data_IF_220787113362
#
_entry.id   IF_220787113362
#
_cell.length_a   1.000
_cell.length_b   1.000
_cell.length_c   1.000
_cell.angle_alpha   90.00
_cell.angle_beta   90.00
_cell.angle_gamma   90.00
#
_symmetry.space_group_name_H-M   'P 1'
#
loop_
_entity.id
_entity.type
_entity.pdbx_description
1 polymer ?
#
# COMPACT_ATOMS: atom_id res chain seq x y z
N UNK A 1 2.23 10.28 13.92
CA UNK A 1 2.17 11.62 14.14
C UNK A 1 0.62 12.13 12.81
N UNK A 2 -0.46 13.31 13.58
CA UNK A 2 -1.30 13.87 13.05
C UNK A 2 -2.04 12.73 12.70
N UNK A 3 -2.78 11.67 13.41
CA UNK A 3 -4.00 10.84 13.10
C UNK A 3 -5.50 11.62 12.81
N UNK A 4 -5.38 12.54 13.52
CA UNK A 4 -6.55 13.27 12.92
C UNK A 4 -6.29 13.79 11.38
N UNK A 5 -5.47 13.95 10.49
CA UNK A 5 -5.66 14.04 9.16
C UNK A 5 -6.32 12.88 8.43
N UNK A 6 -6.38 11.87 8.94
CA UNK A 6 -6.75 10.37 8.13
C UNK A 6 -7.98 9.60 9.05
N UNK A 7 -8.21 8.75 8.14
CA UNK A 7 -9.53 7.75 9.22
C UNK A 7 -8.68 7.24 10.46
N UNK A 8 -9.73 7.57 11.76
CA UNK A 8 -8.73 6.76 13.10
C UNK A 8 -9.30 5.33 13.34
N UNK A 9 -9.17 4.33 13.74
CA UNK A 9 -9.72 3.28 14.23
C UNK A 9 -8.98 2.81 15.65
N UNK A 10 -10.27 2.76 16.55
CA UNK A 10 -10.47 2.26 17.84
C UNK A 10 -10.41 0.72 17.83
N UNK A 11 -9.34 -0.13 18.68
CA UNK A 11 -9.65 -1.56 19.31
C UNK A 11 -9.75 -1.32 20.57
N UNK A 12 -10.21 -2.69 20.90
CA UNK A 12 -10.79 -3.39 21.78
C UNK A 12 -9.91 -3.67 22.34
N UNK A 13 -9.48 -4.36 24.14
CA UNK A 13 -8.90 -5.31 24.29
C UNK A 13 -8.05 -6.82 23.87
N UNK A 14 -9.13 -6.89 22.78
CA UNK A 14 -8.79 -8.16 21.91
C UNK A 14 -8.04 -7.58 20.45
N UNK A 15 -8.19 -6.30 20.41
CA UNK A 15 -7.43 -6.18 19.40
C UNK A 15 -8.83 -6.58 18.00
N UNK A 16 -9.56 -6.11 18.04
CA UNK A 16 -11.02 -5.90 17.69
C UNK A 16 -11.01 -4.80 17.19
N UNK A 17 -11.34 -4.33 16.14
CA UNK A 17 -11.79 -2.91 15.84
C UNK A 17 -13.22 -2.74 16.17
N UNK A 18 -13.56 -1.45 17.20
CA UNK A 18 -14.58 -1.38 17.55
C UNK A 18 -15.03 -0.27 17.03
N UNK A 19 -14.63 0.97 16.31
CA UNK A 19 -14.94 2.53 15.88
C UNK A 19 -13.69 2.53 14.67
N UNK A 20 -14.47 3.33 13.77
CA UNK A 20 -13.82 3.94 12.45
C UNK A 20 -13.93 5.57 12.39
N UNK A 21 -13.42 6.12 12.30
CA UNK A 21 -14.00 7.80 11.81
C UNK A 21 -12.81 8.15 11.24
N UNK A 22 -13.41 8.80 10.27
CA UNK A 22 -12.71 9.92 9.30
C UNK A 22 -12.54 11.12 9.83
N UNK A 23 -11.78 11.98 9.79
CA UNK A 23 -10.47 12.82 10.17
C UNK A 23 -11.22 13.40 11.78
N UNK A 24 -11.24 12.39 12.45
CA UNK A 24 -11.86 13.05 14.03
C UNK A 24 -11.36 14.30 14.43
N UNK A 25 -11.67 14.83 15.53
CA UNK A 25 -11.16 16.56 15.68
C UNK A 25 -10.37 15.99 17.30
N UNK A 26 -10.34 14.53 17.89
CA UNK A 26 -10.20 14.17 18.77
C UNK A 26 -10.24 12.68 18.60
N UNK A 27 -9.14 12.14 17.84
CA UNK A 27 -8.80 10.80 17.82
C UNK A 27 -8.51 9.96 19.14
N UNK A 28 -9.29 8.80 18.64
CA UNK A 28 -9.36 8.14 20.17
C UNK A 28 -8.28 7.37 20.35
N UNK A 29 -7.28 7.10 18.94
CA UNK A 29 -6.03 6.65 19.27
C UNK A 29 -5.08 6.79 18.12
N UNK A 30 -4.36 6.71 17.89
CA UNK A 30 -2.81 6.78 16.88
C UNK A 30 -2.82 5.76 15.73
N UNK A 31 -3.74 4.52 15.27
CA UNK A 31 -4.36 4.16 14.26
C UNK A 31 -4.52 4.53 12.90
N UNK A 32 -3.90 5.50 12.33
CA UNK A 32 -4.75 5.90 11.30
C UNK A 32 -4.97 4.84 9.86
N UNK A 33 -5.65 4.63 9.16
CA UNK A 33 -6.01 3.94 8.07
C UNK A 33 -5.31 4.48 6.82
N UNK A 34 -4.50 3.43 6.21
CA UNK A 34 -4.25 3.69 5.24
C UNK A 34 -4.31 3.23 4.24
N UNK A 35 -4.60 3.96 3.18
CA UNK A 35 -4.89 4.01 1.47
C UNK A 35 -5.45 2.22 0.72
N UNK A 36 -4.64 1.34 1.31
CA UNK A 36 -5.22 0.13 1.40
C UNK A 36 -6.50 -0.90 1.73
N UNK A 37 -7.28 -1.20 0.93
CA UNK A 37 -8.08 -1.85 0.97
C UNK A 37 -8.58 -3.12 0.30
N UNK A 38 -9.23 -4.03 0.97
CA UNK A 38 -9.48 -5.50 0.46
C UNK A 38 -10.68 -5.55 0.75
N UNK A 39 -12.05 -5.88 -0.29
CA UNK A 39 -13.30 -6.15 0.04
C UNK A 39 -13.52 -7.62 -0.81
N UNK A 40 -14.28 -8.08 -0.60
CA UNK A 40 -15.51 -8.73 -0.85
C UNK A 40 -16.32 -8.38 -1.98
N UNK A 41 -17.27 -9.34 -2.74
CA UNK A 41 -18.00 -8.98 -4.02
C UNK A 41 -19.26 -8.23 -3.28
N UNK A 42 -19.25 -7.73 -1.91
CA UNK A 42 -20.43 -6.91 -1.45
C UNK A 42 -20.20 -6.07 -1.50
N UNK A 43 -18.85 -5.22 -1.69
CA UNK A 43 -18.54 -3.48 -1.71
C UNK A 43 -19.33 -3.43 -2.76
N UNK A 44 -19.85 -3.57 -3.72
CA UNK A 44 -20.86 -2.72 -4.86
C UNK A 44 -21.76 -2.49 -4.16
N UNK A 45 -22.48 -3.08 -3.49
CA UNK A 45 -24.13 -2.73 -2.85
C UNK A 45 -24.00 -1.88 -1.46
N UNK A 46 -22.74 -1.77 -0.53
CA UNK A 46 -22.24 -1.14 0.51
C UNK A 46 -22.14 0.13 -0.31
N UNK A 47 -21.07 0.39 -1.23
CA UNK A 47 -20.67 1.49 -1.81
C UNK A 47 -21.82 2.37 -2.80
N UNK A 48 -23.08 2.03 -3.04
CA UNK A 48 -24.47 2.13 -3.55
C UNK A 48 -25.05 2.96 -2.86
N UNK A 49 -24.93 2.58 -0.89
CA UNK A 49 -25.77 3.18 0.12
C UNK A 49 -24.74 4.72 0.39
N UNK A 50 -23.27 4.87 0.29
CA UNK A 50 -22.73 5.97 1.04
C UNK A 50 -23.26 6.86 0.44
N UNK A 51 -23.79 8.21 1.73
CA UNK A 51 -24.09 9.18 1.42
C UNK A 51 -23.14 10.33 1.46
N UNK A 52 -22.94 11.11 1.47
CA UNK A 52 -22.31 12.49 1.31
C UNK A 52 -21.75 13.32 2.08
N UNK A 53 -20.87 13.26 2.87
CA UNK A 53 -20.60 13.40 4.47
C UNK A 53 -20.86 14.70 4.45
N UNK A 54 -20.68 15.72 5.46
CA UNK A 54 -20.97 16.97 6.33
C UNK A 54 -20.21 17.94 4.73
N UNK A 55 -18.90 16.89 4.84
CA UNK A 55 -17.84 18.21 3.67
C UNK A 55 -18.26 18.06 2.10
N UNK A 56 -19.41 16.97 1.69
CA UNK A 56 -20.09 16.76 0.13
C UNK A 56 -19.16 15.79 -0.49
N UNK A 57 -18.35 14.77 0.35
CA UNK A 57 -17.53 13.79 -0.21
C UNK A 57 -18.25 12.45 0.24
N UNK A 58 -18.00 11.39 -0.77
CA UNK A 58 -18.50 10.20 -0.28
C UNK A 58 -17.35 9.62 0.44
N UNK A 59 -17.32 8.89 1.74
CA UNK A 59 -16.26 8.67 2.41
C UNK A 59 -16.08 6.89 2.25
N UNK A 60 -14.58 6.57 2.00
CA UNK A 60 -14.45 5.29 2.31
C UNK A 60 -14.56 4.50 3.27
N UNK A 61 -14.75 5.79 4.66
CA UNK A 61 -14.76 5.50 5.94
C UNK A 61 -16.17 5.29 6.28
N UNK A 62 -17.17 5.68 5.76
CA UNK A 62 -18.48 5.75 5.64
C UNK A 62 -18.84 3.33 5.34
N UNK A 63 -18.05 3.51 4.27
CA UNK A 63 -17.74 2.17 3.62
C UNK A 63 -17.29 1.12 4.58
N UNK A 64 -16.20 1.17 5.11
CA UNK A 64 -15.36 0.20 5.88
C UNK A 64 -16.39 0.61 7.40
N UNK A 65 -17.33 1.64 7.91
CA UNK A 65 -18.13 1.35 8.71
C UNK A 65 -19.24 0.37 8.74
N UNK A 66 -19.81 0.14 7.47
CA UNK A 66 -20.80 -0.48 7.22
C UNK A 66 -20.10 -2.34 7.53
N UNK A 67 -19.21 -2.72 6.95
CA UNK A 67 -18.36 -3.85 7.49
C UNK A 67 -18.25 -3.68 8.77
N UNK A 68 -17.94 -2.64 9.42
CA UNK A 68 -17.57 -2.54 10.75
C UNK A 68 -19.27 -3.20 11.47
N UNK A 69 -20.43 -2.83 10.96
CA UNK A 69 -21.83 -2.76 11.95
C UNK A 69 -21.78 -4.05 11.70
N UNK A 70 -21.82 -4.88 10.43
CA UNK A 70 -21.66 -5.93 9.68
C UNK A 70 -20.88 -6.91 10.53
N UNK A 71 -19.90 -6.73 10.95
CA UNK A 71 -19.21 -8.01 12.29
C UNK A 71 -18.19 -8.30 11.12
N UNK A 72 -17.94 -7.91 10.34
CA UNK A 72 -17.06 -8.10 9.25
C UNK A 72 -15.65 -7.80 8.68
N UNK A 73 -15.21 -6.32 9.00
CA UNK A 73 -14.34 -5.38 9.15
C UNK A 73 -13.10 -6.22 9.98
N UNK A 74 -12.14 -6.68 8.99
CA UNK A 74 -11.04 -7.20 9.68
C UNK A 74 -9.56 -5.93 9.26
N UNK A 75 -9.25 -5.39 10.18
CA UNK A 75 -7.96 -4.55 10.50
C UNK A 75 -6.38 -5.02 10.57
N UNK A 76 -5.83 -5.04 9.62
CA UNK A 76 -4.59 -5.51 9.53
C UNK A 76 -3.47 -4.20 10.23
N UNK A 77 -3.05 -4.30 11.61
CA UNK A 77 -1.98 -3.08 11.77
C UNK A 77 -0.54 -3.36 11.12
N UNK A 78 0.06 -2.56 10.41
CA UNK A 78 1.54 -2.34 9.58
C UNK A 78 2.13 -2.50 11.15
N UNK A 79 3.37 -3.31 11.21
CA UNK A 79 4.40 -3.30 12.03
C UNK A 79 5.33 -2.43 11.60
N UNK A 80 6.72 -2.89 12.52
CA UNK A 80 8.25 -2.24 12.37
C UNK A 80 8.42 -2.95 11.01
N UNK A 81 9.32 -1.92 10.37
CA UNK A 81 9.39 -2.47 8.86
C UNK A 81 9.09 -2.15 7.50
N UNK A 82 7.70 -1.65 8.20
CA UNK A 82 6.40 -0.79 6.71
C UNK A 82 6.75 0.47 7.27
N UNK A 83 6.89 1.52 5.79
CA UNK A 83 6.95 2.76 5.81
C UNK A 83 5.67 3.53 4.77
N UNK A 84 5.12 4.13 5.91
CA UNK A 84 3.75 4.72 5.44
C UNK A 84 3.91 5.94 4.97
N UNK A 85 3.64 6.72 3.59
CA UNK A 85 4.05 7.78 3.35
C UNK A 85 2.71 8.59 3.12
N UNK A 86 1.86 9.45 3.35
CA UNK A 86 1.18 10.03 2.62
C UNK A 86 1.70 11.14 1.94
N UNK A 87 1.52 11.36 0.32
CA UNK A 87 1.80 12.02 -0.75
C UNK A 87 1.09 13.56 -0.71
N UNK A 88 -0.02 13.54 0.17
CA UNK A 88 -1.14 14.89 -0.32
C UNK A 88 -0.56 16.19 -0.46
N UNK A 89 0.45 16.87 0.00
CA UNK A 89 1.28 17.82 -0.23
C UNK A 89 2.45 17.44 -1.33
N UNK A 90 3.10 18.88 -1.53
CA UNK A 90 4.84 19.01 -2.32
C UNK A 90 5.63 18.43 -1.56
N UNK A 91 4.95 19.00 -0.04
CA UNK A 91 6.64 18.39 0.99
C UNK A 91 6.67 16.96 1.48
N UNK A 92 5.42 16.75 1.29
CA UNK A 92 4.95 15.19 1.95
C UNK A 92 5.84 14.37 0.29
N UNK A 93 4.96 14.89 -0.35
CA UNK A 93 5.63 14.03 -2.21
C UNK A 93 7.06 14.02 -2.42
N UNK A 94 7.75 15.21 -1.65
CA UNK A 94 9.55 15.36 -2.24
C UNK A 94 9.88 14.63 -0.75
N UNK A 95 9.52 14.34 0.50
CA UNK A 95 10.00 13.78 1.57
C UNK A 95 9.60 12.06 1.13
N UNK A 96 8.96 11.83 0.54
CA UNK A 96 8.59 10.07 0.22
C UNK A 96 9.46 9.98 -0.89
N UNK A 97 9.88 10.77 -1.66
CA UNK A 97 10.79 10.58 -2.56
C UNK A 97 12.18 10.20 -2.73
N UNK A 98 12.65 11.12 -1.59
CA UNK A 98 13.56 11.50 -0.66
C UNK A 98 13.81 9.97 0.28
N UNK A 99 12.72 9.38 0.65
CA UNK A 99 12.82 8.08 1.23
C UNK A 99 12.83 6.82 0.61
N UNK A 100 12.37 7.06 -0.60
CA UNK A 100 12.43 5.98 -1.38
C UNK A 100 13.93 6.01 -2.32
N UNK A 101 14.54 7.49 -2.42
CA UNK A 101 15.91 7.01 -3.14
C UNK A 101 16.40 6.91 -2.17
N UNK A 102 16.44 7.12 -1.07
CA UNK A 102 17.70 6.20 0.53
C UNK A 102 17.65 5.12 0.58
N UNK A 103 16.47 4.56 0.40
CA UNK A 103 16.48 2.90 0.37
C UNK A 103 16.85 2.20 -0.60
N UNK A 104 16.37 3.13 -1.64
CA UNK A 104 17.04 2.27 -2.96
C UNK A 104 18.93 2.46 -3.12
N UNK A 105 19.19 3.36 -2.63
CA UNK A 105 20.78 3.70 -2.73
C UNK A 105 21.79 2.59 -1.82
N UNK A 106 20.63 2.79 -0.39
CA UNK A 106 21.25 1.80 0.61
C UNK A 106 21.09 0.39 0.05
N UNK A 107 20.46 0.08 -0.33
CA UNK A 107 19.68 -1.80 -0.73
C UNK A 107 20.42 -2.06 -2.10
N UNK A 108 21.40 -1.00 -3.14
CA UNK A 108 21.15 -1.18 -4.39
C UNK A 108 20.23 -1.75 -5.42
N UNK A 109 19.51 -1.62 -5.01
CA UNK A 109 17.64 -2.33 -5.32
C UNK A 109 16.63 -0.80 -6.05
N UNK A 110 16.01 -1.09 -6.86
CA UNK A 110 15.25 -0.09 -7.41
C UNK A 110 13.66 -0.77 -6.36
N UNK A 111 12.84 0.17 -6.03
CA UNK A 111 11.67 -0.38 -5.28
C UNK A 111 10.33 -0.31 -5.89
N UNK A 112 9.52 -1.03 -6.02
CA UNK A 112 8.40 -1.67 -6.72
C UNK A 112 8.54 -1.92 -8.41
N UNK A 113 9.24 -2.79 -8.71
CA UNK A 113 10.04 -3.03 -10.47
C UNK A 113 8.54 -4.05 -10.79
N UNK A 114 7.93 -3.46 -11.40
CA UNK A 114 5.94 -4.39 -11.89
C UNK A 114 6.88 -5.47 -12.24
N UNK A 115 7.61 -5.65 -13.83
CA UNK A 115 7.75 -6.70 -14.10
C UNK A 115 8.40 -7.91 -13.47
N UNK A 116 9.46 -7.54 -12.32
CA UNK A 116 10.10 -8.03 -11.90
C UNK A 116 9.47 -8.89 -10.69
N UNK A 117 8.65 -7.87 -10.10
CA UNK A 117 7.40 -8.92 -9.41
C UNK A 117 6.58 -9.80 -9.84
N UNK A 118 6.47 -9.25 -11.35
CA UNK A 118 5.27 -10.38 -12.29
C UNK A 118 6.04 -10.98 -12.57
N UNK A 119 7.32 -11.21 -13.00
CA UNK A 119 8.43 -12.60 -13.18
C UNK A 119 8.43 -13.28 -12.08
N UNK A 120 8.67 -12.96 -10.52
CA UNK A 120 8.52 -13.40 -9.69
C UNK A 120 7.53 -14.24 -9.08
N UNK A 121 6.07 -13.89 -9.47
CA UNK A 121 5.17 -14.42 -8.89
C UNK A 121 4.60 -15.64 -10.35
N UNK A 122 5.52 -15.86 -11.48
CA UNK A 122 5.21 -16.52 -12.30
C UNK A 122 3.90 -16.25 -13.62
N UNK A 123 3.80 -14.64 -13.55
CA UNK A 123 2.20 -13.71 -14.40
C UNK A 123 3.11 -13.65 -15.66
N UNK A 124 4.64 -13.73 -15.84
CA UNK A 124 5.09 -13.90 -17.33
C UNK A 124 6.64 -14.02 -16.94
N UNK A 125 6.83 -14.37 -18.33
CA UNK A 125 8.16 -15.48 -18.42
C UNK A 125 9.28 -14.77 -18.54
N UNK A 126 10.46 -15.52 -18.37
CA UNK A 126 12.01 -14.79 -18.86
C UNK A 126 12.12 -14.10 -19.98
N UNK A 127 11.52 -14.26 -21.08
CA UNK A 127 11.22 -14.03 -22.03
C UNK A 127 10.60 -12.43 -22.33
N UNK A 128 9.61 -12.81 -21.95
CA UNK A 128 8.97 -11.71 -21.83
C UNK A 128 9.55 -10.36 -20.97
N UNK A 129 10.09 -10.61 -19.77
CA UNK A 129 10.57 -10.20 -18.84
C UNK A 129 11.97 -9.24 -19.97
N UNK A 130 12.61 -10.14 -20.67
CA UNK A 130 13.84 -9.75 -21.41
C UNK A 130 13.21 -8.53 -22.55
N UNK A 131 12.41 -8.74 -22.93
CA UNK A 131 10.99 -8.21 -23.94
C UNK A 131 11.15 -6.63 -23.19
N UNK A 132 11.08 -6.84 -22.12
CA UNK A 132 10.44 -5.44 -20.94
C UNK A 132 12.03 -4.91 -20.76
N UNK A 133 12.70 -5.33 -20.85
CA UNK A 133 14.41 -4.88 -20.57
C UNK A 133 14.86 -4.03 -21.52
N UNK A 134 14.70 -4.69 -22.99
CA UNK A 134 15.15 -4.29 -24.03
C UNK A 134 14.37 -2.73 -24.57
N UNK A 135 12.95 -2.86 -24.18
CA UNK A 135 11.69 -1.66 -24.06
C UNK A 135 12.18 -0.75 -23.86
N UNK A 136 12.82 -0.50 -22.26
CA UNK A 136 13.31 0.41 -21.62
C UNK A 136 14.77 0.53 -21.88
N UNK A 137 15.67 -0.13 -22.82
CA UNK A 137 16.69 -0.23 -23.22
C UNK A 137 17.75 0.35 -21.90
N UNK A 138 18.84 1.27 -22.56
CA UNK A 138 19.91 1.84 -22.01
C UNK A 138 19.27 2.00 -20.46
N UNK A 139 18.32 2.36 -19.76
CA UNK A 139 17.99 2.87 -18.65
C UNK A 139 18.52 2.62 -17.82
N UNK A 140 18.32 2.73 -15.92
CA UNK A 140 18.94 1.83 -14.97
C UNK A 140 17.82 0.69 -14.62
N UNK A 141 16.65 1.38 -15.30
CA UNK A 141 15.71 0.44 -15.10
C UNK A 141 15.44 -0.98 -16.15
N UNK A 142 16.09 -0.81 -17.52
CA UNK A 142 16.22 -1.62 -17.91
C UNK A 142 17.53 -2.75 -17.58
N UNK A 143 18.18 -2.37 -17.75
CA UNK A 143 19.70 -2.25 -17.35
C UNK A 143 19.33 -3.87 -15.77
N UNK A 144 18.24 -3.04 -14.99
CA UNK A 144 18.40 -4.02 -13.92
C UNK A 144 17.20 -5.10 -13.90
N UNK A 145 16.05 -5.16 -14.63
CA UNK A 145 15.28 -6.13 -15.63
C UNK A 145 16.01 -7.24 -16.28
N UNK A 146 17.21 -6.76 -17.05
CA UNK A 146 18.14 -7.18 -17.82
C UNK A 146 19.01 -8.10 -16.29
N UNK A 147 19.59 -7.68 -15.96
CA UNK A 147 20.37 -8.27 -14.75
C UNK A 147 19.43 -9.32 -13.84
N UNK A 148 17.82 -9.09 -13.44
CA UNK A 148 17.50 -10.16 -12.79
C UNK A 148 17.08 -11.33 -14.14
N UNK A 149 16.52 -11.04 -15.31
CA UNK A 149 16.81 -11.95 -16.12
C UNK A 149 17.46 -12.88 -16.36
N UNK A 150 18.46 -12.68 -16.14
CA UNK A 150 20.18 -13.14 -16.57
C UNK A 150 20.61 -13.68 -14.98
N UNK A 151 19.64 -13.86 -14.17
CA UNK A 151 20.02 -14.40 -12.83
C UNK A 151 21.15 -13.58 -11.84
N UNK A 152 21.42 -12.29 -12.35
CA UNK A 152 22.47 -11.72 -11.49
C UNK A 152 21.85 -11.37 -10.83
N UNK A 153 21.04 -10.81 -10.14
CA UNK A 153 20.58 -10.19 -9.04
C UNK A 153 19.71 -11.36 -8.39
N UNK A 154 19.83 -11.66 -7.49
CA UNK A 154 19.07 -12.38 -6.23
C UNK A 154 17.96 -11.73 -5.29
N UNK A 155 16.75 -11.31 -5.77
CA UNK A 155 15.81 -10.64 -5.32
C UNK A 155 14.80 -11.33 -3.76
N UNK A 156 14.60 -12.87 -4.32
CA UNK A 156 14.24 -13.06 -2.92
C UNK A 156 15.31 -13.73 -2.67
N UNK A 157 15.17 -14.13 -0.73
CA UNK A 157 16.07 -14.79 -0.17
C UNK A 157 15.51 -16.53 -0.60
N UNK A 158 16.12 -17.60 -1.45
CA UNK A 158 16.29 -18.80 -1.36
C UNK A 158 15.57 -19.71 -0.10
N UNK A 159 14.64 -19.58 0.16
CA UNK A 159 13.64 -20.62 0.92
C UNK A 159 14.98 -21.41 1.26
N UNK A 160 15.90 -21.50 2.40
CA UNK A 160 16.61 -22.42 2.57
C UNK A 160 15.59 -23.33 3.90
N UNK A 161 15.21 -24.11 3.14
CA UNK A 161 15.07 -25.67 3.60
C UNK A 161 15.00 -25.93 4.41
#
# INVERSE_FOLDING_TARGET
>A
DDPERYGVVEFDENKKAISIVEKPEHPASNYAVTGLYFYDERVTEFAKQVKPSPRGELEITDLNKMYLEDGTLNVQTLGRGYAWLDTGTMDSLYEAGEFVRTVQRAQGLPIAVAEEIAFENGWITRDELMEAAVKYGKSPYGKHLKDVAENKIIVKPRDVR
#
